data_IF_603757934180
#
_entry.id   IF_603757934180
#
_cell.length_a   1.000
_cell.length_b   1.000
_cell.length_c   1.000
_cell.angle_alpha   90.00
_cell.angle_beta   90.00
_cell.angle_gamma   90.00
#
_symmetry.space_group_name_H-M   'P 1'
#
loop_
_entity.id
_entity.type
_entity.pdbx_description
1 polymer ?
#
# COMPACT_ATOMS: atom_id res chain seq x y z
N UNK A 1 -27.55 4.65 -23.83
CA UNK A 1 -26.41 3.95 -24.78
C UNK A 1 -25.19 4.38 -23.60
N UNK A 2 -24.48 3.68 -23.32
CA UNK A 2 -23.76 4.00 -22.29
C UNK A 2 -22.01 4.65 -23.00
N UNK A 3 -22.20 6.22 -22.44
CA UNK A 3 -20.70 6.61 -23.29
C UNK A 3 -19.56 6.39 -22.81
N UNK A 4 -18.78 5.63 -23.83
CA UNK A 4 -17.57 5.03 -24.05
C UNK A 4 -16.80 5.61 -24.15
N UNK A 5 -15.60 5.69 -23.67
CA UNK A 5 -14.40 6.80 -23.96
C UNK A 5 -13.17 5.71 -24.38
N UNK A 6 -11.93 5.94 -25.64
CA UNK A 6 -11.26 5.55 -25.56
C UNK A 6 -10.20 5.56 -24.58
N UNK A 7 -8.95 4.67 -24.12
CA UNK A 7 -8.04 4.54 -23.07
C UNK A 7 -7.13 4.21 -23.54
N UNK A 8 -5.66 5.07 -23.64
CA UNK A 8 -4.62 4.53 -24.12
C UNK A 8 -3.54 4.63 -23.15
N UNK A 9 -2.75 3.32 -22.59
CA UNK A 9 -1.48 3.46 -21.72
C UNK A 9 -0.37 3.04 -22.94
N UNK A 10 0.71 3.39 -22.03
CA UNK A 10 1.76 2.96 -22.55
C UNK A 10 2.43 2.30 -21.63
N UNK A 11 2.52 0.85 -21.97
CA UNK A 11 3.12 -0.16 -21.64
C UNK A 11 4.29 -0.73 -22.37
N UNK A 12 5.21 -1.30 -21.61
CA UNK A 12 6.25 -2.41 -22.42
C UNK A 12 6.11 -3.62 -22.81
N UNK A 13 6.27 -3.85 -23.70
CA UNK A 13 5.82 -4.83 -24.52
C UNK A 13 5.78 -6.37 -24.12
N UNK A 14 6.91 -7.00 -23.02
CA UNK A 14 7.30 -7.72 -22.68
C UNK A 14 6.31 -8.01 -21.43
N UNK A 15 5.84 -6.67 -20.67
CA UNK A 15 5.00 -6.79 -19.61
C UNK A 15 3.85 -6.80 -19.96
N UNK A 16 2.89 -6.31 -21.25
CA UNK A 16 2.18 -6.81 -21.77
C UNK A 16 1.57 -8.15 -21.78
N UNK A 17 2.83 -8.40 -22.98
CA UNK A 17 2.54 -10.40 -23.21
C UNK A 17 2.16 -11.01 -21.68
N UNK A 18 2.91 -10.87 -20.87
CA UNK A 18 3.30 -11.38 -19.71
C UNK A 18 1.60 -11.51 -19.27
N UNK A 19 1.34 -10.26 -19.27
CA UNK A 19 -0.13 -9.72 -18.55
C UNK A 19 -1.04 -10.72 -19.62
N UNK A 20 -0.90 -10.47 -20.66
CA UNK A 20 -1.98 -11.37 -21.42
C UNK A 20 -2.74 -12.54 -21.52
N UNK A 21 -1.22 -13.70 -20.71
CA UNK A 21 -0.41 -14.80 -20.83
C UNK A 21 -1.37 -15.00 -19.67
N UNK A 22 -1.05 -14.11 -18.23
CA UNK A 22 -1.92 -14.39 -16.98
C UNK A 22 -3.00 -14.27 -17.11
N UNK A 23 -3.64 -13.62 -17.75
CA UNK A 23 -5.03 -12.88 -17.88
C UNK A 23 -5.94 -13.95 -18.76
N UNK A 24 -5.22 -13.92 -19.72
CA UNK A 24 -6.01 -15.67 -20.37
C UNK A 24 -6.08 -16.78 -19.88
N UNK A 25 -4.84 -17.27 -18.88
CA UNK A 25 -5.04 -18.23 -17.81
C UNK A 25 -5.97 -18.50 -17.43
N UNK A 26 -6.86 -17.04 -16.70
CA UNK A 26 -7.72 -16.73 -15.72
C UNK A 26 -9.10 -16.56 -16.61
N UNK A 27 -9.06 -16.64 -17.94
CA UNK A 27 -10.13 -16.72 -18.93
C UNK A 27 -10.59 -14.59 -19.34
N UNK A 28 -9.91 -13.90 -18.61
CA UNK A 28 -9.56 -13.04 -19.61
C UNK A 28 -9.06 -11.98 -20.66
N UNK A 29 -9.27 -11.14 -20.85
CA UNK A 29 -8.34 -10.35 -21.37
C UNK A 29 -8.12 -9.10 -20.68
N UNK A 30 -6.92 -8.90 -21.40
CA UNK A 30 -6.05 -7.47 -20.54
C UNK A 30 -6.87 -6.40 -20.18
N UNK A 31 -8.13 -6.12 -21.66
CA UNK A 31 -8.80 -4.82 -21.40
C UNK A 31 -9.97 -4.88 -20.19
N UNK A 32 -10.48 -6.34 -19.90
CA UNK A 32 -11.53 -6.26 -19.11
C UNK A 32 -10.76 -6.25 -17.67
N UNK A 33 -9.47 -6.88 -17.49
CA UNK A 33 -8.75 -7.13 -16.41
C UNK A 33 -8.22 -5.68 -16.05
N UNK A 34 -8.27 -4.44 -16.87
CA UNK A 34 -8.08 -2.94 -16.24
C UNK A 34 -9.82 -2.33 -16.08
N UNK A 35 -10.20 -2.72 -16.31
CA UNK A 35 -12.19 -2.03 -16.32
C UNK A 35 -12.32 -2.65 -14.86
N UNK A 36 -12.14 -4.01 -14.53
CA UNK A 36 -12.28 -4.39 -13.25
C UNK A 36 -11.42 -3.74 -11.69
N UNK A 37 -10.13 -3.27 -12.69
CA UNK A 37 -8.71 -2.54 -11.67
C UNK A 37 -9.56 -1.26 -11.03
N UNK A 38 -9.73 -0.52 -12.49
CA UNK A 38 -10.28 0.82 -12.10
C UNK A 38 -12.11 0.90 -11.70
N UNK A 39 -12.82 0.02 -11.84
CA UNK A 39 -13.89 0.01 -10.86
C UNK A 39 -13.93 -0.40 -9.58
N UNK A 40 -12.80 -1.65 -9.19
CA UNK A 40 -12.14 -1.69 -7.78
C UNK A 40 -11.95 -0.21 -7.25
N UNK A 41 -10.93 0.10 -7.82
CA UNK A 41 -10.15 1.29 -7.69
C UNK A 41 -11.13 2.41 -7.02
N UNK A 42 -12.17 2.93 -7.80
CA UNK A 42 -13.67 3.61 -7.50
C UNK A 42 -14.47 2.83 -6.31
N UNK A 43 -14.16 1.81 -6.26
CA UNK A 43 -15.20 1.08 -5.07
C UNK A 43 -14.54 1.58 -3.97
N UNK A 44 -13.10 1.17 -3.55
CA UNK A 44 -12.53 1.39 -2.30
C UNK A 44 -11.63 2.68 -1.90
N UNK A 45 -12.39 3.75 -2.82
CA UNK A 45 -11.26 5.29 -2.91
C UNK A 45 -9.79 5.75 -2.96
N UNK A 46 -9.36 4.42 -3.73
CA UNK A 46 -7.81 3.95 -4.20
C UNK A 46 -6.95 3.09 -4.63
N UNK A 47 -6.06 2.75 -4.31
CA UNK A 47 -5.74 1.50 -4.97
C UNK A 47 -6.30 0.30 -4.54
N UNK A 48 -6.36 -0.70 -5.52
CA UNK A 48 -7.58 -1.78 -4.94
C UNK A 48 -6.51 -3.23 -4.78
N UNK A 49 -5.65 -2.66 -4.07
CA UNK A 49 -4.58 -3.84 -3.46
C UNK A 49 -3.50 -2.63 -2.67
N UNK A 50 -2.70 -3.31 -1.40
CA UNK A 50 -1.66 -2.61 -0.92
C UNK A 50 -0.59 -2.10 -1.94
N UNK A 51 -0.32 -1.21 -1.71
CA UNK A 51 0.89 -0.22 -2.32
C UNK A 51 2.02 -0.08 -1.45
N UNK A 52 3.13 -0.77 -1.21
CA UNK A 52 3.88 -0.97 0.33
C UNK A 52 5.23 -1.16 -0.78
N UNK A 53 6.47 0.08 -0.32
CA UNK A 53 7.35 -0.58 -0.51
C UNK A 53 7.61 -1.97 0.02
N UNK A 54 8.76 -2.99 0.17
CA UNK A 54 8.94 -3.87 0.87
C UNK A 54 9.23 -3.48 2.37
N UNK A 55 10.13 -2.29 2.00
CA UNK A 55 10.52 -1.87 3.41
C UNK A 55 9.62 -0.43 4.14
N UNK A 56 10.30 0.03 5.05
CA UNK A 56 8.99 1.41 5.40
C UNK A 56 10.01 2.27 4.99
N UNK A 57 9.73 4.05 5.06
CA UNK A 57 10.86 4.53 5.07
C UNK A 57 11.63 4.79 5.98
N UNK A 58 13.05 5.69 5.66
CA UNK A 58 14.02 5.62 6.38
C UNK A 58 13.42 6.78 8.36
N UNK A 59 12.74 7.27 7.79
CA UNK A 59 11.69 7.75 9.20
C UNK A 59 11.79 6.83 10.27
N UNK A 60 10.46 5.92 9.59
CA UNK A 60 10.09 4.30 10.32
C UNK A 60 11.02 3.69 11.07
N UNK A 61 11.68 3.29 9.54
CA UNK A 61 13.20 2.32 10.05
C UNK A 61 13.94 2.94 11.35
N UNK A 62 13.84 4.21 11.19
CA UNK A 62 14.47 5.36 12.42
C UNK A 62 13.88 4.59 13.50
N UNK A 63 12.95 5.26 14.03
CA UNK A 63 11.65 5.08 15.00
C UNK A 63 11.65 3.85 15.55
N UNK A 64 11.96 2.06 14.27
CA UNK A 64 11.40 1.28 15.10
C UNK A 64 12.97 1.34 15.87
N UNK A 65 14.20 1.01 15.11
CA UNK A 65 15.43 1.29 16.12
C UNK A 65 15.27 1.94 16.88
N UNK A 66 15.40 2.91 17.16
CA UNK A 66 15.02 3.96 18.53
C UNK A 66 14.28 3.14 19.36
N UNK A 67 12.92 2.22 18.79
CA UNK A 67 11.82 1.99 20.25
C UNK A 67 12.90 0.25 20.49
N UNK A 68 13.31 0.01 19.56
CA UNK A 68 13.82 -1.02 20.07
C UNK A 68 14.76 -0.92 21.23
N UNK A 69 16.10 0.28 21.26
CA UNK A 69 16.83 0.78 22.06
C UNK A 69 16.17 1.40 23.55
N UNK A 70 15.06 1.73 23.18
CA UNK A 70 14.09 2.14 24.32
C UNK A 70 13.53 1.56 25.51
N UNK A 71 13.29 0.25 24.42
CA UNK A 71 12.80 -1.09 24.97
C UNK A 71 13.28 -1.70 26.22
N UNK A 72 14.70 -1.47 25.79
CA UNK A 72 15.64 -2.44 26.76
C UNK A 72 16.71 -1.46 27.22
N UNK A 73 16.68 -0.15 27.59
CA UNK A 73 17.38 0.86 28.29
C UNK A 73 17.05 0.89 29.79
N UNK A 74 17.66 0.64 30.68
CA UNK A 74 17.25 0.57 31.93
C UNK A 74 16.70 2.38 32.20
N UNK A 75 17.47 3.04 31.62
CA UNK A 75 16.91 4.47 32.16
C UNK A 75 16.13 5.13 31.37
N UNK A 76 15.70 4.51 30.19
CA UNK A 76 14.61 4.76 29.48
C UNK A 76 13.26 5.33 30.45
N UNK A 77 12.53 6.66 30.08
CA UNK A 77 11.15 6.74 30.67
C UNK A 77 10.63 5.77 30.64
N UNK A 78 9.77 5.20 31.67
CA UNK A 78 8.48 4.89 31.70
C UNK A 78 7.37 5.18 32.84
N UNK A 79 6.14 4.87 32.44
CA UNK A 79 5.16 5.70 33.00
C UNK A 79 4.46 4.33 33.47
N UNK A 80 3.94 4.52 35.04
CA UNK A 80 3.23 3.39 35.96
C UNK A 80 1.73 2.88 35.36
N UNK A 81 1.42 4.10 34.56
CA UNK A 81 0.09 4.25 33.89
C UNK A 81 -0.39 4.59 32.55
N UNK A 82 -1.19 4.56 31.96
CA UNK A 82 -1.77 4.78 30.82
C UNK A 82 -2.26 6.54 30.53
N UNK A 83 -2.71 7.23 31.64
CA UNK A 83 -3.00 8.22 31.83
C UNK A 83 -1.49 8.75 31.68
N UNK A 84 -0.69 8.78 32.64
CA UNK A 84 0.91 9.61 32.40
C UNK A 84 1.34 9.32 31.35
N UNK A 85 1.33 8.42 30.62
CA UNK A 85 1.95 8.22 29.24
C UNK A 85 1.11 9.44 28.56
N UNK A 86 -0.16 9.16 28.04
CA UNK A 86 -1.24 9.93 27.45
C UNK A 86 -0.72 11.77 27.80
N UNK A 87 -0.83 11.90 29.07
CA UNK A 87 -0.48 13.47 28.97
C UNK A 87 0.40 13.48 28.56
N UNK A 88 1.79 12.95 28.29
CA UNK A 88 3.13 13.44 27.52
C UNK A 88 2.99 13.30 26.43
N UNK A 89 2.55 12.45 25.35
CA UNK A 89 1.88 12.52 24.13
C UNK A 89 1.00 13.79 23.49
N UNK A 90 0.29 14.31 24.62
CA UNK A 90 -0.48 15.53 23.99
C UNK A 90 0.57 16.73 24.11
N UNK A 91 0.66 16.67 22.65
CA UNK A 91 1.33 18.40 22.35
C UNK A 91 -0.06 19.18 22.67
#
# INVERSE_FOLDING_TARGET
>A
MANTTNFSVRMDSDVKKQCEMLYGELGMNLTTAINVFLRQSLRVGGFPFEVKLGTPNNATVAAMKEAERIAVAPDAKRYSDVEEALRELKV
#
